data_IF_996878770763
#
_entry.id   IF_996878770763
#
_cell.length_a   1.000
_cell.length_b   1.000
_cell.length_c   1.000
_cell.angle_alpha   90.00
_cell.angle_beta   90.00
_cell.angle_gamma   90.00
#
_symmetry.space_group_name_H-M   'P 1'
#
loop_
_entity.id
_entity.type
_entity.pdbx_description
1 polymer ?
#
# COMPACT_ATOMS: atom_id res chain seq x y z
N UNK A 1 -17.71 16.99 10.39
CA UNK A 1 -16.99 16.13 11.31
C UNK A 1 -16.17 16.16 12.61
N UNK A 2 -16.06 14.54 13.06
CA UNK A 2 -15.85 14.53 14.17
C UNK A 2 -14.54 15.40 14.83
N UNK A 3 -14.22 16.11 15.88
CA UNK A 3 -13.36 16.44 16.54
C UNK A 3 -12.78 15.25 17.19
N UNK A 4 -12.82 14.24 17.97
CA UNK A 4 -12.72 13.03 18.75
C UNK A 4 -12.56 12.07 17.68
N UNK A 5 -11.60 11.54 17.83
CA UNK A 5 -12.02 10.34 16.32
C UNK A 5 -11.29 9.21 17.22
N UNK A 6 -11.77 8.12 17.62
CA UNK A 6 -11.05 7.40 18.42
C UNK A 6 -10.88 6.12 17.04
N UNK A 7 -10.86 5.83 16.18
CA UNK A 7 -10.51 5.14 14.93
C UNK A 7 -11.35 3.23 15.06
N UNK A 8 -11.50 3.42 16.51
CA UNK A 8 -12.30 1.93 16.87
C UNK A 8 -12.98 1.34 15.62
N UNK A 9 -14.30 1.95 14.96
CA UNK A 9 -15.21 1.17 14.31
C UNK A 9 -13.92 1.06 13.11
N UNK A 10 -12.91 1.74 12.49
CA UNK A 10 -11.99 1.68 11.38
C UNK A 10 -11.41 0.53 11.55
N UNK A 11 -10.40 0.40 12.82
CA UNK A 11 -9.72 -0.62 13.00
C UNK A 11 -10.35 -2.15 13.49
N UNK A 12 -11.77 -2.08 13.68
CA UNK A 12 -12.00 -3.33 13.83
C UNK A 12 -12.38 -3.87 12.41
N UNK A 13 -12.91 -2.54 11.38
CA UNK A 13 -13.63 -3.23 10.28
C UNK A 13 -12.02 -3.74 9.61
N UNK A 14 -10.93 -2.86 9.44
CA UNK A 14 -9.54 -3.22 8.65
C UNK A 14 -9.43 -5.02 9.24
N UNK A 15 -9.54 -5.17 10.40
CA UNK A 15 -8.94 -6.18 11.23
C UNK A 15 -9.86 -7.55 10.41
N UNK A 16 -11.07 -7.06 10.60
CA UNK A 16 -12.38 -8.03 9.89
C UNK A 16 -12.50 -8.03 8.22
N UNK A 17 -11.85 -7.37 7.80
CA UNK A 17 -12.40 -7.21 6.20
C UNK A 17 -11.01 -7.80 5.61
N UNK A 18 -9.66 -7.61 6.26
CA UNK A 18 -8.38 -7.76 5.55
C UNK A 18 -8.04 -6.20 4.50
N UNK A 19 -8.73 -5.39 3.79
CA UNK A 19 -8.45 -4.80 2.92
C UNK A 19 -9.79 -3.83 2.50
N UNK A 20 -9.57 -2.17 2.98
CA UNK A 20 -10.58 -1.40 3.19
C UNK A 20 -9.94 -0.32 2.02
N UNK A 21 -10.70 -0.20 1.51
CA UNK A 21 -11.10 1.76 0.52
C UNK A 21 -11.65 2.95 1.25
N UNK A 22 -10.74 3.73 1.39
CA UNK A 22 -10.75 4.88 2.09
C UNK A 22 -11.25 6.02 1.07
N UNK A 23 -12.07 6.99 1.44
CA UNK A 23 -12.46 8.13 0.81
C UNK A 23 -12.52 9.23 1.57
N UNK A 24 -11.82 10.58 1.12
CA UNK A 24 -10.95 11.32 2.28
C UNK A 24 -11.34 12.44 1.62
N UNK A 25 -11.21 13.75 2.48
CA UNK A 25 -11.00 15.22 1.50
C UNK A 25 -10.32 15.46 1.27
N UNK A 26 -10.27 16.09 -0.13
CA UNK A 26 -8.94 16.26 -0.60
C UNK A 26 -8.12 16.99 -0.49
N UNK A 27 -8.53 18.05 0.29
CA UNK A 27 -7.50 18.82 0.92
C UNK A 27 -6.57 18.20 2.19
N UNK A 28 -6.33 16.84 2.24
CA UNK A 28 -5.40 16.12 2.95
C UNK A 28 -5.41 16.05 4.77
N UNK A 29 -4.79 15.37 5.55
CA UNK A 29 -4.73 15.52 6.54
C UNK A 29 -5.87 14.71 7.39
N UNK A 30 -6.79 14.53 6.64
CA UNK A 30 -7.80 13.56 7.52
C UNK A 30 -7.46 11.85 7.95
N UNK A 31 -6.76 11.36 6.61
CA UNK A 31 -6.32 9.84 6.60
C UNK A 31 -5.65 9.61 7.76
N UNK A 32 -4.20 11.01 7.95
CA UNK A 32 -2.91 10.66 8.85
C UNK A 32 -3.90 10.48 10.16
N UNK A 33 -5.37 10.65 10.74
CA UNK A 33 -5.31 10.56 12.29
C UNK A 33 -6.16 9.24 12.38
N UNK A 34 -6.61 8.18 11.19
CA UNK A 34 -6.78 6.82 11.12
C UNK A 34 -5.54 6.18 11.27
N UNK A 35 -4.12 6.74 10.16
CA UNK A 35 -3.06 6.39 10.53
C UNK A 35 -2.22 6.22 11.73
N UNK A 36 -2.64 6.96 12.56
CA UNK A 36 -2.47 7.13 13.82
C UNK A 36 -2.94 6.56 14.82
N UNK A 37 -4.29 6.34 14.75
CA UNK A 37 -4.84 5.09 15.48
C UNK A 37 -4.58 3.84 15.07
N UNK A 38 -4.05 3.40 13.99
CA UNK A 38 -3.21 1.89 13.63
C UNK A 38 -2.10 2.00 14.27
N UNK A 39 -1.07 2.71 14.50
CA UNK A 39 -0.01 2.70 14.58
C UNK A 39 -0.13 2.43 16.42
N UNK A 40 -0.91 3.60 16.85
CA UNK A 40 -1.06 3.17 18.79
C UNK A 40 -1.83 1.96 18.88
N UNK A 41 -2.27 1.60 18.29
CA UNK A 41 -2.62 0.22 18.37
C UNK A 41 -1.70 -1.43 18.03
N UNK A 42 -0.23 -0.91 17.83
CA UNK A 42 0.72 -1.85 17.30
C UNK A 42 1.23 -2.32 16.00
N UNK A 43 0.17 -1.59 15.18
CA UNK A 43 0.61 -1.80 13.59
C UNK A 43 1.84 -1.17 12.97
N UNK A 44 2.55 -1.28 12.36
CA UNK A 44 3.49 -1.09 11.70
C UNK A 44 3.36 -0.29 10.11
N UNK A 45 3.33 0.42 9.73
CA UNK A 45 2.51 1.28 8.04
C UNK A 45 3.81 1.35 7.54
N UNK A 46 3.60 0.89 5.80
CA UNK A 46 4.06 1.20 4.98
C UNK A 46 3.16 1.81 3.84
N UNK A 47 3.69 3.36 3.56
CA UNK A 47 3.34 3.87 2.94
C UNK A 47 3.70 3.93 1.36
N UNK A 48 2.76 3.87 0.15
CA UNK A 48 3.73 3.63 -1.29
C UNK A 48 2.61 4.29 -1.79
N UNK A 49 2.58 4.70 -3.22
CA UNK A 49 1.67 5.71 -3.72
C UNK A 49 1.40 4.79 -5.15
N UNK A 50 0.58 4.77 -5.47
CA UNK A 50 -0.03 3.49 -6.08
C UNK A 50 0.11 3.35 -7.56
N UNK A 51 0.01 5.10 -8.20
CA UNK A 51 0.84 5.18 -9.66
C UNK A 51 1.74 4.68 -9.83
N UNK A 52 3.16 5.32 -8.78
CA UNK A 52 4.72 3.91 -9.21
C UNK A 52 4.61 2.88 -9.11
N UNK A 53 3.70 2.22 -8.78
CA UNK A 53 3.97 0.63 -8.79
C UNK A 53 3.49 -0.02 -9.99
N UNK A 54 4.36 -0.90 -10.79
CA UNK A 54 4.10 -1.34 -11.93
C UNK A 54 2.77 -2.58 -11.21
N UNK A 55 3.59 -4.02 -11.69
CA UNK A 55 2.39 -5.10 -11.61
C UNK A 55 2.64 -5.31 -9.81
N UNK A 56 1.76 -4.84 -9.25
CA UNK A 56 1.78 -5.38 -7.56
C UNK A 56 2.24 -6.32 -6.90
N UNK A 57 2.09 -7.70 -7.57
CA UNK A 57 2.89 -9.00 -7.24
C UNK A 57 4.59 -9.11 -7.27
N UNK A 58 4.53 -8.44 -8.71
CA UNK A 58 6.11 -8.49 -8.89
C UNK A 58 6.54 -7.49 -7.78
N UNK A 59 6.10 -6.07 -7.77
CA UNK A 59 7.22 -5.09 -6.50
C UNK A 59 6.76 -5.68 -5.10
N UNK A 60 6.20 -5.94 -4.44
CA UNK A 60 4.97 -6.33 -3.18
C UNK A 60 5.82 -7.23 -2.61
N UNK A 61 5.60 -8.47 -3.79
CA UNK A 61 5.91 -10.07 -2.75
C UNK A 61 6.97 -10.77 -4.02
N UNK A 62 7.57 -10.07 -5.10
CA UNK A 62 8.90 -10.93 -5.69
C UNK A 62 9.65 -10.12 -5.66
N UNK A 63 11.11 -10.32 -5.94
CA UNK A 63 12.17 -9.53 -6.45
C UNK A 63 11.81 -9.33 -7.66
N UNK A 64 12.22 -7.53 -8.02
CA UNK A 64 11.66 -7.00 -9.07
C UNK A 64 12.95 -6.43 -9.95
N UNK A 65 12.83 -6.47 -10.95
CA UNK A 65 14.29 -5.39 -11.90
C UNK A 65 13.51 -4.14 -12.14
N UNK A 66 14.47 -2.92 -11.47
CA UNK A 66 14.45 -1.99 -11.95
C UNK A 66 15.30 -1.25 -12.92
N UNK A 67 15.10 -0.73 -14.01
CA UNK A 67 16.36 0.10 -14.63
C UNK A 67 16.26 1.45 -14.20
N UNK A 68 17.02 1.95 -13.90
CA UNK A 68 17.48 3.52 -13.46
C UNK A 68 18.16 4.64 -14.82
N UNK A 69 17.20 5.80 -14.54
CA UNK A 69 17.32 6.38 -15.41
C UNK A 69 18.64 6.34 -16.31
N UNK A 70 19.51 6.22 -17.59
CA UNK A 70 20.57 5.80 -17.94
C UNK A 70 20.92 6.81 -19.07
N UNK A 71 20.35 7.95 -18.94
CA UNK A 71 20.56 9.50 -19.60
C UNK A 71 21.62 9.11 -20.72
N UNK A 72 21.60 8.09 -21.76
CA UNK A 72 22.18 8.00 -23.04
C UNK A 72 23.82 7.68 -22.55
N UNK A 73 24.63 7.51 -21.03
CA UNK A 73 25.69 7.61 -20.91
C UNK A 73 26.03 6.22 -20.20
N UNK A 74 25.35 5.02 -20.40
CA UNK A 74 25.68 3.77 -19.29
C UNK A 74 26.09 3.19 -20.29
N UNK A 75 26.06 2.41 -21.35
CA UNK A 75 26.71 1.33 -22.36
C UNK A 75 27.86 1.90 -22.86
N UNK A 76 28.83 2.04 -22.44
CA UNK A 76 30.84 2.33 -23.71
C UNK A 76 30.73 1.02 -24.14
N UNK A 77 30.10 0.19 -24.39
CA UNK A 77 30.83 -1.11 -25.04
C UNK A 77 29.22 -1.71 -26.05
N UNK A 78 29.51 -2.61 -27.06
CA UNK A 78 28.24 -2.93 -28.13
C UNK A 78 27.08 -4.01 -27.51
N UNK A 79 26.97 -3.84 -26.07
CA UNK A 79 25.58 -3.93 -25.99
C UNK A 79 24.41 -3.56 -26.28
N UNK A 80 23.28 -3.91 -25.97
CA UNK A 80 21.93 -3.32 -26.11
C UNK A 80 21.72 -1.97 -25.13
N UNK A 81 21.55 -0.76 -25.59
CA UNK A 81 21.49 0.80 -24.57
C UNK A 81 20.48 0.73 -23.81
N UNK A 82 20.14 -0.54 -22.58
CA UNK A 82 19.08 -0.73 -22.10
C UNK A 82 19.33 -0.22 -20.32
N UNK A 83 20.60 -0.20 -20.20
CA UNK A 83 21.52 0.04 -19.24
C UNK A 83 21.69 -0.93 -18.05
N UNK A 84 21.84 -0.82 -17.09
CA UNK A 84 21.87 -1.79 -15.24
C UNK A 84 20.38 -1.96 -15.23
N UNK A 85 19.94 -3.21 -14.83
CA UNK A 85 19.22 -3.54 -13.67
C UNK A 85 19.14 -4.04 -12.31
N UNK A 86 18.31 -3.02 -11.77
CA UNK A 86 18.34 -3.26 -10.32
C UNK A 86 17.89 -4.48 -9.41
N UNK A 87 17.95 -5.33 -8.87
CA UNK A 87 17.31 -6.51 -8.54
C UNK A 87 16.85 -5.77 -7.02
N UNK A 88 15.41 -5.54 -6.67
CA UNK A 88 15.16 -4.57 -6.02
C UNK A 88 14.47 -5.76 -4.63
N UNK A 89 14.80 -5.75 -3.37
CA UNK A 89 14.26 -7.12 -2.68
C UNK A 89 12.51 -6.97 -2.66
N UNK A 90 11.52 -7.62 -2.51
CA UNK A 90 10.21 -7.62 -2.46
C UNK A 90 9.82 -6.61 -1.16
N UNK A 91 9.40 -5.43 -1.63
CA UNK A 91 8.83 -4.48 -0.48
C UNK A 91 8.34 -4.91 1.02
N UNK A 92 7.59 -5.83 0.23
CA UNK A 92 6.41 -5.97 1.53
C UNK A 92 7.07 -7.03 2.63
N UNK A 93 7.42 -8.15 1.27
CA UNK A 93 8.14 -9.41 2.13
C UNK A 93 9.24 -8.97 3.23
N UNK A 94 10.23 -8.11 3.01
CA UNK A 94 11.63 -7.62 3.00
C UNK A 94 11.60 -6.56 4.41
N UNK A 95 10.52 -5.69 4.48
CA UNK A 95 9.74 -5.36 5.65
C UNK A 95 9.07 -6.21 6.65
N UNK A 96 8.21 -7.26 6.08
CA UNK A 96 7.90 -7.74 7.05
C UNK A 96 8.97 -8.55 8.20
N UNK A 97 10.32 -9.25 7.37
CA UNK A 97 10.98 -9.24 7.94
C UNK A 97 12.03 -9.18 9.06
N UNK A 98 12.08 -7.16 8.61
CA UNK A 98 12.43 -5.96 9.33
C UNK A 98 11.51 -5.98 10.33
N UNK A 99 10.40 -6.16 10.89
CA UNK A 99 9.63 -5.71 11.50
C UNK A 99 9.07 -5.59 12.99
N UNK A 100 9.39 -4.85 13.99
CA UNK A 100 9.60 -5.33 15.34
C UNK A 100 8.79 -6.63 15.41
N UNK A 101 9.39 -7.52 16.50
CA UNK A 101 8.38 -8.61 16.91
C UNK A 101 7.76 -8.49 17.85
N UNK A 102 7.00 -7.30 18.36
CA UNK A 102 6.30 -6.86 19.10
C UNK A 102 5.12 -5.73 18.24
N UNK A 103 5.21 -5.81 17.45
CA UNK A 103 4.22 -5.08 16.15
C UNK A 103 3.12 -6.47 16.02
N UNK A 104 2.05 -5.74 15.80
CA UNK A 104 0.46 -6.73 15.56
C UNK A 104 1.00 -6.92 14.14
N UNK A 105 0.94 -6.60 13.12
CA UNK A 105 1.37 -6.26 11.26
C UNK A 105 2.08 -5.34 10.92
N UNK A 106 1.78 -5.65 9.96
CA UNK A 106 1.59 -4.19 9.16
C UNK A 106 0.75 -3.83 8.09
N UNK A 107 0.35 -2.47 8.26
CA UNK A 107 -1.07 -1.70 7.02
C UNK A 107 -0.30 -1.08 5.65
N UNK A 108 -0.42 -2.08 4.73
CA UNK A 108 -0.13 -1.50 3.58
C UNK A 108 -1.25 -0.37 3.04
N UNK A 109 -0.33 0.52 3.06
CA UNK A 109 -1.16 1.86 2.77
C UNK A 109 -0.76 2.70 1.34
N UNK A 110 -1.74 2.68 0.40
CA UNK A 110 -1.75 3.11 -0.79
C UNK A 110 -2.75 4.43 -1.10
N UNK A 111 -1.37 5.25 -0.89
CA UNK A 111 -2.50 6.77 -1.78
C UNK A 111 -2.28 6.70 -3.29
N UNK A 112 -3.21 7.33 -3.94
CA UNK A 112 -3.81 7.60 -5.23
C UNK A 112 -4.36 6.27 -5.65
N UNK A 113 -5.27 5.13 -4.79
CA UNK A 113 -5.35 4.45 -5.59
C UNK A 113 -6.69 4.14 -6.53
N UNK A 114 -6.99 5.83 -6.63
CA UNK A 114 -7.91 5.49 -7.35
C UNK A 114 -7.61 5.26 -9.00
N UNK A 115 -6.18 4.99 -9.31
CA UNK A 115 -6.01 4.45 -10.52
C UNK A 115 -6.22 2.94 -10.95
N UNK A 116 -6.19 1.71 -10.05
CA UNK A 116 -6.20 0.94 -9.77
C UNK A 116 -7.48 -0.15 -10.75
N UNK A 117 -6.75 -0.87 -11.47
CA UNK A 117 -7.57 -1.49 -11.99
C UNK A 117 -8.67 -2.54 -10.83
N UNK A 118 -10.05 -2.78 -11.47
CA UNK A 118 -10.30 -3.99 -10.73
C UNK A 118 -9.39 -5.22 -10.82
N UNK A 119 -8.61 -5.77 -11.25
CA UNK A 119 -7.84 -7.00 -10.82
C UNK A 119 -6.56 -6.72 -10.05
N UNK A 120 -5.85 -5.40 -10.33
CA UNK A 120 -5.34 -5.38 -8.89
C UNK A 120 -5.58 -4.33 -7.96
N UNK A 121 -6.86 -4.51 -7.20
CA UNK A 121 -7.79 -4.29 -6.34
C UNK A 121 -7.62 -5.81 -6.35
N UNK A 122 -8.68 -6.77 -6.83
CA UNK A 122 -8.84 -8.39 -6.55
C UNK A 122 -8.07 -8.58 -5.98
N UNK A 123 -6.27 -8.66 -6.53
CA UNK A 123 -4.96 -8.44 -6.01
C UNK A 123 -5.08 -8.66 -4.63
N UNK A 124 -4.96 -7.11 -3.98
CA UNK A 124 -4.99 -6.62 -2.88
C UNK A 124 -6.41 -6.90 -2.09
N UNK A 125 -7.13 -7.35 -2.17
CA UNK A 125 -7.89 -8.11 -1.77
C UNK A 125 -7.55 -8.85 -1.38
N UNK A 126 -6.89 -9.93 -1.33
CA UNK A 126 -6.47 -11.41 -1.67
C UNK A 126 -5.24 -11.58 -0.54
N UNK A 127 -4.27 -10.62 -1.17
CA UNK A 127 -3.09 -10.06 0.09
C UNK A 127 -3.35 -10.37 1.84
N UNK A 128 -3.95 -10.01 1.54
CA UNK A 128 -4.15 -10.69 3.87
C UNK A 128 -4.60 -11.86 3.92
N UNK A 129 -5.42 -12.61 2.83
CA UNK A 129 -5.35 -14.03 3.11
C UNK A 129 -4.03 -15.04 2.32
N UNK A 130 -3.15 -14.71 1.79
CA UNK A 130 -1.86 -15.09 1.36
C UNK A 130 -0.85 -14.61 2.57
N UNK A 131 -1.20 -13.64 3.16
CA UNK A 131 -0.15 -13.16 4.24
C UNK A 131 -0.77 -12.62 5.41
N UNK A 132 -0.76 -13.41 6.32
CA UNK A 132 -2.30 -12.76 7.55
C UNK A 132 -1.60 -11.60 7.99
N UNK A 133 -0.33 -11.37 8.54
CA UNK A 133 0.20 -10.05 9.10
C UNK A 133 -0.12 -9.24 8.46
N UNK A 134 -0.56 -8.90 7.22
CA UNK A 134 -0.76 -7.83 6.43
C UNK A 134 -2.28 -7.27 6.17
N UNK A 135 -2.65 -5.86 6.28
CA UNK A 135 -3.69 -5.58 5.94
C UNK A 135 -3.64 -4.52 4.62
N UNK A 136 -4.59 -4.13 4.41
CA UNK A 136 -4.57 -3.47 3.11
C UNK A 136 -5.62 -2.28 3.09
N UNK A 137 -4.88 -0.97 3.10
CA UNK A 137 -5.61 0.95 2.88
C UNK A 137 -5.45 1.10 1.56
N UNK A 138 -6.59 1.50 0.64
CA UNK A 138 -6.48 2.26 -0.39
C UNK A 138 -7.14 3.73 -0.65
N UNK A 139 -6.78 4.24 -0.87
CA UNK A 139 -7.42 5.57 -0.85
C UNK A 139 -7.88 5.84 -2.58
N UNK A 140 -8.94 5.24 -2.84
CA UNK A 140 -9.66 5.24 -4.12
C UNK A 140 -10.09 6.36 -4.40
N UNK A 141 -10.57 7.57 -4.25
CA UNK A 141 -11.23 8.91 -4.45
C UNK A 141 -11.39 9.97 -3.37
N UNK A 142 -11.90 11.07 -3.63
CA UNK A 142 -12.16 12.05 -2.97
C UNK A 142 -13.85 11.81 -2.31
N UNK A 143 -13.72 12.15 -1.12
CA UNK A 143 -15.38 12.75 -0.29
C UNK A 143 -15.31 13.72 0.78
N UNK A 144 -16.56 14.52 0.93
CA UNK A 144 -16.57 15.23 1.89
C UNK A 144 -15.97 14.91 3.62
N UNK A 145 -16.59 13.93 3.32
CA UNK A 145 -15.95 13.29 4.64
C UNK A 145 -15.12 12.08 4.91
N UNK A 146 -14.13 11.74 5.80
CA UNK A 146 -13.46 10.36 5.78
C UNK A 146 -14.45 9.42 5.86
N UNK A 147 -14.41 8.59 4.98
CA UNK A 147 -15.55 7.06 4.81
C UNK A 147 -14.52 5.71 4.37
N UNK A 148 -15.06 4.44 4.83
CA UNK A 148 -14.39 3.36 4.52
C UNK A 148 -15.41 2.13 4.22
N UNK A 149 -14.99 1.41 3.33
CA UNK A 149 -15.61 0.54 2.93
C UNK A 149 -14.44 -0.60 2.89
N UNK A 150 -15.51 -2.27 2.92
CA UNK A 150 -14.47 -3.37 2.62
C UNK A 150 -13.79 -2.96 1.06
N UNK A 151 -12.84 -3.27 0.71
CA UNK A 151 -12.33 -3.04 -0.47
C UNK A 151 -12.63 -4.07 -1.77
N UNK A 152 -13.29 -5.12 -1.24
CA UNK A 152 -13.94 -6.07 -1.85
C UNK A 152 -15.31 -5.58 -2.73
N UNK A 153 -16.11 -4.49 -2.00
CA UNK A 153 -17.28 -3.49 -2.56
C UNK A 153 -17.47 -3.11 -3.94
N UNK A 154 -15.82 -2.79 -4.31
CA UNK A 154 -15.57 -1.85 -5.42
C UNK A 154 -15.00 -2.95 -6.38
N UNK A 155 -15.29 -4.25 -6.78
CA UNK A 155 -14.67 -5.14 -7.38
C UNK A 155 -15.76 -5.72 -8.24
#
# INVERSE_FOLDING_TARGET
MALLTTGKPFIKDLESNGAIAVRMPLEGGFEGRYERRLKATGYETMKLTARGLGDLSSYLTAVHGVRPPHLGKKTLGSGAAVGYTYFIPPMLTYRLESMSAKAKGMVLWLIEGHILSHQELSYLVSLPTIEPRVKVVVEVGGDRSFSWEPLANLI
#
